data_IF_906278561332
#
_entry.id   IF_906278561332
#
_cell.length_a   1.000
_cell.length_b   1.000
_cell.length_c   1.000
_cell.angle_alpha   90.00
_cell.angle_beta   90.00
_cell.angle_gamma   90.00
#
_symmetry.space_group_name_H-M   'P 1'
#
loop_
_entity.id
_entity.type
_entity.pdbx_description
1 polymer ?
#
# COMPACT_ATOMS: atom_id res chain seq x y z
N UNK A 1 15.23 8.11 20.17
CA UNK A 1 14.94 9.10 19.16
C UNK A 1 13.48 8.20 18.58
N UNK A 2 12.16 8.03 19.23
CA UNK A 2 11.64 7.67 17.98
C UNK A 2 10.90 8.12 16.91
N UNK A 3 11.13 7.20 15.63
CA UNK A 3 10.80 7.42 14.66
C UNK A 3 9.28 7.69 14.41
N UNK A 4 8.74 8.56 14.29
CA UNK A 4 7.47 8.81 13.96
C UNK A 4 6.98 8.22 12.49
N UNK A 5 6.87 7.30 12.18
CA UNK A 5 6.95 6.84 10.89
C UNK A 5 5.78 5.88 10.21
N UNK A 6 4.97 5.25 11.67
CA UNK A 6 3.82 5.15 11.10
C UNK A 6 2.48 5.93 10.54
N UNK A 7 1.18 4.88 10.51
CA UNK A 7 0.04 5.35 10.54
C UNK A 7 -0.10 6.30 11.55
N UNK A 8 -0.61 7.96 11.44
CA UNK A 8 -1.26 8.53 12.53
C UNK A 8 -2.49 8.47 12.71
N UNK A 9 -3.53 7.84 13.57
CA UNK A 9 -4.62 7.78 13.62
C UNK A 9 -5.78 9.04 14.02
N UNK A 10 -4.77 9.84 14.17
CA UNK A 10 -5.32 11.06 14.77
C UNK A 10 -5.57 12.10 13.48
N UNK A 11 -4.72 12.11 12.58
CA UNK A 11 -5.23 12.95 11.55
C UNK A 11 -6.35 12.33 10.61
N UNK A 12 -7.23 13.08 10.39
CA UNK A 12 -8.48 12.73 9.96
C UNK A 12 -8.46 13.35 9.05
N UNK A 13 -7.73 14.56 7.82
CA UNK A 13 -8.09 15.84 6.83
C UNK A 13 -6.95 15.56 6.30
N UNK A 14 -6.63 15.77 5.57
CA UNK A 14 -5.48 16.36 4.18
C UNK A 14 -4.94 15.26 3.91
N UNK A 15 -3.64 15.19 3.77
CA UNK A 15 -2.80 14.19 3.13
C UNK A 15 -1.79 14.09 4.44
N UNK A 16 -1.39 12.58 4.64
CA UNK A 16 -0.68 12.41 5.97
C UNK A 16 0.26 11.50 5.02
N UNK A 17 1.25 10.96 5.38
CA UNK A 17 2.99 10.58 4.36
C UNK A 17 3.17 9.57 5.79
N UNK A 18 3.33 8.24 5.83
CA UNK A 18 4.34 7.96 6.23
C UNK A 18 5.09 6.62 5.72
N UNK A 19 6.37 5.54 6.33
CA UNK A 19 6.95 4.96 5.51
C UNK A 19 6.70 3.72 6.39
N UNK A 20 6.26 2.26 5.64
CA UNK A 20 6.20 1.01 5.75
C UNK A 20 6.92 0.27 5.07
N UNK A 21 7.73 -0.38 5.37
CA UNK A 21 9.08 -1.85 5.31
C UNK A 21 9.64 -0.98 4.06
N UNK A 22 9.89 0.06 3.98
CA UNK A 22 10.91 1.34 3.03
C UNK A 22 9.94 1.51 1.89
N UNK A 23 8.53 1.52 1.46
CA UNK A 23 7.69 1.95 1.21
C UNK A 23 7.43 3.19 1.50
N UNK A 24 7.51 4.70 0.86
CA UNK A 24 6.86 5.44 1.19
C UNK A 24 4.56 5.14 0.60
N UNK A 25 4.11 5.28 1.91
CA UNK A 25 2.51 5.57 1.87
C UNK A 25 2.33 6.86 1.85
N UNK A 26 1.52 6.98 1.05
CA UNK A 26 0.67 8.67 1.21
C UNK A 26 -0.65 8.16 1.03
N UNK A 27 -1.41 8.62 2.32
CA UNK A 27 -2.78 8.67 2.80
C UNK A 27 -3.54 9.83 2.63
N UNK A 28 -4.67 10.28 1.76
CA UNK A 28 -5.20 10.97 1.40
C UNK A 28 -6.31 11.00 2.10
N UNK A 29 -6.59 12.24 3.03
CA UNK A 29 -8.18 11.94 4.27
C UNK A 29 -9.03 12.86 3.37
N UNK A 30 -10.01 12.64 3.84
CA UNK A 30 -11.26 14.18 3.31
C UNK A 30 -10.67 15.14 3.96
N UNK A 31 -10.76 15.79 2.15
CA UNK A 31 -10.36 17.11 1.79
C UNK A 31 -9.06 17.22 1.57
N UNK A 32 -8.32 16.29 1.88
CA UNK A 32 -6.99 15.94 0.67
C UNK A 32 -7.26 16.20 -0.94
N UNK A 33 -6.07 16.31 -1.55
CA UNK A 33 -5.80 15.81 -2.85
C UNK A 33 -4.46 15.62 -2.88
N UNK A 34 -3.93 14.45 -3.70
CA UNK A 34 -2.46 14.54 -4.57
C UNK A 34 -2.02 15.29 -5.12
N UNK A 35 -1.59 16.14 -4.88
CA UNK A 35 -0.29 17.03 -5.48
C UNK A 35 0.57 16.29 -6.30
N UNK A 36 1.11 15.37 -6.00
CA UNK A 36 2.00 14.89 -7.07
C UNK A 36 2.16 13.55 -7.19
N UNK A 37 2.07 12.81 -8.21
CA UNK A 37 2.15 10.77 -7.96
C UNK A 37 3.88 10.72 -8.46
N UNK A 38 4.20 10.13 -8.31
CA UNK A 38 5.57 9.38 -8.39
C UNK A 38 5.67 8.04 -8.35
N UNK A 39 5.93 7.61 -9.52
CA UNK A 39 5.84 6.38 -10.02
C UNK A 39 6.24 5.20 -9.13
N UNK A 40 5.53 4.02 -9.13
CA UNK A 40 5.39 3.29 -7.86
C UNK A 40 4.73 3.47 -6.46
N UNK A 41 4.74 4.84 -6.16
CA UNK A 41 4.20 5.22 -4.65
C UNK A 41 2.77 4.55 -4.39
N UNK A 42 3.04 3.98 -2.96
CA UNK A 42 1.72 3.72 -2.45
C UNK A 42 0.61 4.69 -1.89
N UNK A 43 -0.24 4.57 -2.41
CA UNK A 43 -1.48 5.40 -2.18
C UNK A 43 -2.53 4.78 -1.67
N UNK A 44 -3.13 5.47 -0.61
CA UNK A 44 -4.46 4.95 0.05
C UNK A 44 -5.10 6.01 0.27
N UNK A 45 -6.68 5.87 -0.68
CA UNK A 45 -7.82 6.84 -0.71
C UNK A 45 -9.03 6.67 0.99
N UNK A 46 -8.98 7.14 1.69
CA UNK A 46 -9.74 7.61 2.56
C UNK A 46 -11.08 7.27 2.06
N UNK A 47 -11.92 6.27 2.01
CA UNK A 47 -13.49 6.56 1.60
C UNK A 47 -14.28 6.34 3.12
N UNK A 48 -15.44 5.55 3.33
CA UNK A 48 -16.84 4.77 4.23
C UNK A 48 -15.81 4.87 5.25
N UNK A 49 -16.83 4.90 6.19
CA UNK A 49 -16.28 3.76 7.47
C UNK A 49 -17.35 2.35 7.26
N UNK A 50 -16.81 1.44 7.93
CA UNK A 50 -17.46 0.72 8.08
C UNK A 50 -17.33 -0.08 9.38
N UNK A 51 -18.07 -0.65 10.28
CA UNK A 51 -18.04 -1.16 11.72
C UNK A 51 -17.23 -0.15 12.47
N UNK A 52 -17.11 1.22 12.10
CA UNK A 52 -16.73 2.26 12.88
C UNK A 52 -15.42 2.29 12.22
N UNK A 53 -14.82 1.65 11.57
CA UNK A 53 -13.51 1.64 11.19
C UNK A 53 -13.38 2.29 9.97
N UNK A 54 -11.82 2.73 9.53
CA UNK A 54 -11.65 3.33 8.51
C UNK A 54 -11.55 2.61 7.57
N UNK A 55 -12.05 2.90 6.37
CA UNK A 55 -11.70 2.31 5.14
C UNK A 55 -10.42 2.82 3.93
N UNK A 56 -10.06 2.48 3.19
CA UNK A 56 -9.52 2.48 2.71
C UNK A 56 -8.92 2.04 1.23
N UNK A 57 -9.10 3.14 0.09
CA UNK A 57 -8.82 2.50 -1.45
C UNK A 57 -6.98 2.28 -1.18
N UNK A 58 -6.85 1.51 -1.38
CA UNK A 58 -5.31 0.70 -1.71
C UNK A 58 -4.63 0.68 -3.08
N UNK A 59 -3.94 1.26 -3.29
CA UNK A 59 -3.33 0.98 -4.49
C UNK A 59 -1.79 1.74 -4.81
N UNK A 60 -1.77 1.10 -6.06
CA UNK A 60 0.30 1.75 -6.51
C UNK A 60 -0.59 3.23 -7.60
N UNK A 61 1.04 3.97 -7.29
CA UNK A 61 0.48 5.02 -9.14
C UNK A 61 1.42 4.64 -10.02
N UNK A 62 1.06 4.74 -10.99
CA UNK A 62 1.82 4.62 -11.93
C UNK A 62 1.84 5.73 -13.07
N UNK A 63 3.13 5.64 -14.23
CA UNK A 63 3.23 6.91 -14.92
C UNK A 63 1.89 7.39 -15.46
N UNK A 64 0.64 6.44 -15.91
CA UNK A 64 -0.28 7.15 -16.19
C UNK A 64 -2.10 7.09 -15.42
N UNK A 65 -2.19 6.23 -14.32
CA UNK A 65 -3.10 5.38 -13.95
C UNK A 65 -2.74 5.17 -12.29
N UNK A 66 -3.68 5.28 -11.43
CA UNK A 66 -3.87 4.67 -10.15
C UNK A 66 -4.34 3.02 -10.37
N UNK A 67 -3.13 1.86 -9.96
CA UNK A 67 -4.07 0.72 -9.80
C UNK A 67 -4.08 -0.08 -8.45
N UNK A 68 -5.52 -0.40 -8.60
CA UNK A 68 -6.23 -1.19 -6.88
C UNK A 68 -5.45 -1.87 -6.71
N UNK A 69 -4.46 -2.01 -5.61
CA UNK A 69 -3.72 -3.47 -5.22
C UNK A 69 -4.64 -4.45 -4.70
N UNK A 70 -6.04 -3.79 -4.15
CA UNK A 70 -6.77 -4.60 -3.60
C UNK A 70 -8.28 -4.34 -4.07
N UNK A 71 -9.28 -5.34 -4.42
CA UNK A 71 -10.39 -4.98 -4.91
C UNK A 71 -11.31 -4.59 -4.17
N UNK A 72 -11.81 -4.37 -3.28
CA UNK A 72 -12.20 -3.26 -2.29
C UNK A 72 -11.38 -2.58 -0.73
N UNK A 73 -12.25 -1.41 -0.70
CA UNK A 73 -11.71 -1.13 0.43
C UNK A 73 -11.22 -1.80 1.72
N UNK A 74 -9.75 -1.29 2.55
CA UNK A 74 -9.53 -2.24 3.24
C UNK A 74 -8.96 -1.39 4.52
N UNK A 75 -9.20 -2.15 5.85
CA UNK A 75 -8.63 -1.15 7.15
C UNK A 75 -7.33 -0.59 6.88
N UNK A 76 -6.70 0.33 7.81
CA UNK A 76 -5.23 0.40 7.78
C UNK A 76 -4.72 -0.95 8.49
N UNK A 77 -5.30 -1.63 8.91
CA UNK A 77 -4.21 -3.11 9.84
C UNK A 77 -4.40 -4.17 8.58
N UNK A 78 -5.41 -4.50 7.31
CA UNK A 78 -5.13 -5.11 6.27
C UNK A 78 -4.19 -4.57 5.75
N UNK A 79 -3.85 -3.30 5.32
CA UNK A 79 -2.59 -2.51 4.51
C UNK A 79 -1.39 -3.34 5.11
N UNK A 80 -1.30 -3.24 6.85
CA UNK A 80 -0.15 -3.42 7.11
C UNK A 80 0.31 -4.89 6.96
N UNK A 81 -0.76 -5.25 7.21
CA UNK A 81 -0.85 -6.94 6.83
C UNK A 81 -0.20 -7.60 5.64
N UNK A 82 -0.80 -6.74 4.51
CA UNK A 82 -0.20 -7.01 3.00
C UNK A 82 1.29 -6.65 2.79
N UNK A 83 1.62 -5.26 3.69
CA UNK A 83 3.08 -5.33 3.64
C UNK A 83 3.72 -6.53 4.06
N UNK A 84 3.40 -6.83 5.52
CA UNK A 84 3.86 -8.01 6.15
C UNK A 84 4.47 -9.36 5.23
N UNK A 85 3.17 -9.80 4.64
CA UNK A 85 3.12 -10.75 3.89
C UNK A 85 3.77 -10.66 2.14
N UNK A 86 4.14 -9.73 1.66
CA UNK A 86 5.02 -8.93 0.76
C UNK A 86 6.30 -9.14 1.29
N UNK A 87 6.61 -8.55 2.36
CA UNK A 87 8.15 -8.45 3.13
C UNK A 87 8.32 -10.36 3.25
N UNK A 88 7.26 -11.02 3.76
CA UNK A 88 7.34 -12.41 3.89
C UNK A 88 8.12 -13.17 2.96
N UNK A 89 7.29 -13.02 1.82
CA UNK A 89 7.61 -13.50 0.72
C UNK A 89 8.81 -13.02 -0.04
N UNK A 90 9.44 -12.01 -0.08
CA UNK A 90 10.73 -11.43 -0.59
C UNK A 90 11.74 -12.55 0.35
N UNK A 91 11.37 -12.44 1.42
CA UNK A 91 12.36 -13.16 2.33
C UNK A 91 12.65 -14.71 1.69
N UNK A 92 11.41 -15.70 1.85
CA UNK A 92 11.00 -16.56 1.34
C UNK A 92 12.28 -16.91 0.10
N UNK A 93 12.08 -15.85 -0.51
CA UNK A 93 12.86 -16.28 -1.97
C UNK A 93 14.23 -15.60 -1.85
N UNK A 94 14.84 -15.27 -0.90
CA UNK A 94 16.09 -14.39 -0.72
C UNK A 94 16.44 -13.08 -1.57
N UNK A 95 15.33 -12.37 -1.54
CA UNK A 95 14.94 -11.17 -2.10
C UNK A 95 15.20 -11.32 -3.58
N UNK A 96 15.16 -12.20 -4.40
CA UNK A 96 14.89 -12.60 -5.39
C UNK A 96 13.91 -13.28 -6.32
N UNK A 97 13.02 -12.17 -6.56
CA UNK A 97 12.42 -12.68 -7.55
C UNK A 97 11.85 -13.22 -8.89
N UNK A 98 13.55 -12.93 -9.28
CA UNK A 98 13.39 -13.52 -10.94
C UNK A 98 13.25 -15.00 -10.90
N UNK A 99 13.85 -15.35 -9.74
CA UNK A 99 13.63 -17.15 -9.87
C UNK A 99 11.94 -17.58 -9.68
N UNK A 100 11.12 -16.88 -9.81
CA UNK A 100 9.30 -17.18 -10.06
C UNK A 100 8.97 -17.22 -11.12
N UNK A 101 9.81 -16.05 -11.94
CA UNK A 101 9.36 -15.46 -13.53
C UNK A 101 10.32 -16.50 -13.85
N UNK A 102 10.98 -17.23 -13.97
CA UNK A 102 11.53 -17.88 -14.62
C UNK A 102 11.23 -19.16 -14.40
N UNK A 103 10.16 -19.59 -13.46
CA UNK A 103 9.76 -21.20 -12.88
C UNK A 103 8.59 -21.06 -13.76
N UNK A 104 7.90 -20.46 -14.82
CA UNK A 104 6.46 -20.92 -14.95
C UNK A 104 7.22 -21.33 -16.21
N UNK A 105 7.90 -22.46 -16.44
CA UNK A 105 8.25 -23.19 -17.80
C UNK A 105 6.89 -23.92 -18.15
N UNK A 106 6.35 -23.69 -18.91
CA UNK A 106 5.22 -23.86 -19.58
C UNK A 106 4.05 -25.37 -19.05
N UNK A 107 2.92 -25.17 -18.84
CA UNK A 107 1.92 -25.61 -18.13
C UNK A 107 2.04 -26.80 -19.14
N UNK A 108 2.22 -28.09 -18.78
CA UNK A 108 1.70 -29.41 -19.67
C UNK A 108 0.36 -29.45 -19.85
N UNK A 109 0.12 -29.16 -21.39
CA UNK A 109 -1.08 -29.51 -22.10
C UNK A 109 -1.41 -30.84 -21.85
#
# INVERSE_FOLDING_TARGET
MGNKNGFDPSVTRGVQVYWERAERVTVVHSGGFLDRVDQGSVVLFETKREDEERMFWFGRTTNTAYWFVMHQPVSIFEVGNWFNHHQMMLDAHNGDLDEFCDMQGELPF
#
